data_IF_923284039627
#
_entry.id   IF_923284039627
#
_cell.length_a   1.000
_cell.length_b   1.000
_cell.length_c   1.000
_cell.angle_alpha   90.00
_cell.angle_beta   90.00
_cell.angle_gamma   90.00
#
_symmetry.space_group_name_H-M   'P 1'
#
loop_
_entity.id
_entity.type
_entity.pdbx_description
1 polymer ?
#
# COMPACT_ATOMS: atom_id res chain seq x y z
N UNK A 1 -34.89 -12.34 47.91
CA UNK A 1 -33.77 -12.23 47.94
C UNK A 1 -33.88 -12.05 46.34
N UNK A 2 -33.53 -11.41 45.08
CA UNK A 2 -33.91 -10.76 43.85
C UNK A 2 -31.94 -11.15 44.18
N UNK A 3 -31.14 -12.05 43.15
CA UNK A 3 -29.84 -12.31 42.41
C UNK A 3 -30.06 -11.12 41.18
N UNK A 4 -29.37 -10.17 41.70
CA UNK A 4 -28.82 -9.49 40.74
C UNK A 4 -28.72 -10.32 39.52
N UNK A 5 -28.79 -9.61 38.30
CA UNK A 5 -28.61 -10.10 37.02
C UNK A 5 -27.20 -10.06 36.48
N UNK A 6 -26.81 -11.69 36.33
CA UNK A 6 -25.00 -11.81 36.39
C UNK A 6 -25.27 -11.20 35.02
N UNK A 7 -24.28 -9.81 34.87
CA UNK A 7 -23.91 -8.86 33.81
C UNK A 7 -22.69 -9.31 33.01
N UNK A 8 -22.14 -10.20 34.20
CA UNK A 8 -20.76 -10.25 33.78
C UNK A 8 -20.55 -11.64 33.20
N UNK A 9 -21.65 -12.26 32.31
CA UNK A 9 -21.32 -13.72 31.94
C UNK A 9 -22.83 -13.57 30.75
N UNK A 10 -23.44 -12.68 30.88
CA UNK A 10 -24.13 -12.29 29.70
C UNK A 10 -24.73 -11.49 28.81
N UNK A 11 -24.85 -11.28 27.86
CA UNK A 11 -25.24 -9.81 27.08
C UNK A 11 -26.76 -10.10 26.37
N UNK A 12 -27.73 -8.84 26.27
CA UNK A 12 -28.68 -8.45 26.27
C UNK A 12 -28.17 -7.93 24.53
N UNK A 13 -29.02 -8.18 22.70
CA UNK A 13 -29.24 -7.22 22.17
C UNK A 13 -30.01 -6.16 22.56
N UNK A 14 -29.52 -5.00 22.27
CA UNK A 14 -30.53 -4.11 22.49
C UNK A 14 -31.63 -3.89 21.22
N UNK A 15 -31.44 -4.49 19.88
CA UNK A 15 -32.17 -4.51 18.54
C UNK A 15 -33.54 -5.63 18.99
N UNK A 16 -33.07 -6.45 19.22
CA UNK A 16 -34.25 -7.98 19.42
C UNK A 16 -34.27 -8.86 20.51
N UNK A 17 -33.51 -7.93 21.62
CA UNK A 17 -33.48 -8.64 23.34
C UNK A 17 -33.34 -10.02 23.15
N UNK A 18 -32.42 -10.68 22.54
CA UNK A 18 -31.64 -11.90 22.43
C UNK A 18 -30.63 -11.76 23.56
N UNK A 19 -30.88 -12.79 24.48
CA UNK A 19 -29.77 -12.69 25.75
C UNK A 19 -28.87 -13.73 24.79
N UNK A 20 -27.20 -13.69 24.92
CA UNK A 20 -26.55 -14.69 24.75
C UNK A 20 -25.47 -14.35 25.73
N UNK A 21 -24.58 -15.80 25.82
CA UNK A 21 -23.25 -15.67 26.61
C UNK A 21 -22.06 -14.40 25.62
N UNK A 22 -21.50 -13.65 26.86
CA UNK A 22 -20.38 -12.38 26.49
C UNK A 22 -19.31 -13.56 25.24
N UNK A 23 -19.19 -14.53 26.09
CA UNK A 23 -17.94 -14.81 24.50
C UNK A 23 -18.52 -15.67 23.25
N UNK A 24 -20.08 -15.98 23.43
CA UNK A 24 -20.40 -15.91 22.23
C UNK A 24 -20.15 -14.39 20.64
N UNK A 25 -20.56 -13.39 21.66
CA UNK A 25 -20.54 -12.35 21.00
C UNK A 25 -19.00 -11.82 20.22
N UNK A 26 -19.58 -12.29 18.99
CA UNK A 26 -18.39 -11.99 17.58
C UNK A 26 -18.01 -10.64 17.95
N UNK A 27 -16.15 -10.23 18.55
CA UNK A 27 -15.67 -9.38 18.95
C UNK A 27 -15.50 -8.45 17.43
N UNK A 28 -15.73 -7.83 16.95
CA UNK A 28 -15.60 -6.95 15.95
C UNK A 28 -14.15 -6.58 16.12
N UNK A 29 -13.28 -6.65 15.36
CA UNK A 29 -11.88 -6.32 15.55
C UNK A 29 -11.94 -4.78 15.57
N UNK A 30 -11.03 -4.10 16.69
CA UNK A 30 -11.32 -2.56 16.66
C UNK A 30 -10.51 -2.33 15.49
N UNK A 31 -10.45 -0.99 15.28
CA UNK A 31 -9.59 -0.55 14.54
C UNK A 31 -8.27 0.33 15.62
N UNK A 32 -6.81 -0.25 15.07
CA UNK A 32 -5.90 -0.63 16.33
C UNK A 32 -5.78 1.09 15.42
N UNK A 33 -5.42 2.14 16.29
CA UNK A 33 -4.86 3.57 15.73
C UNK A 33 -3.42 3.06 15.78
N UNK A 34 -3.11 3.25 14.57
CA UNK A 34 -1.68 2.75 14.20
C UNK A 34 -0.93 4.00 14.29
N UNK A 35 -1.08 5.04 15.40
CA UNK A 35 -0.04 6.31 15.44
C UNK A 35 1.38 5.84 16.04
N UNK A 36 2.38 5.79 14.94
CA UNK A 36 3.95 6.03 15.15
C UNK A 36 4.17 7.27 15.45
N UNK A 37 4.48 7.28 16.40
CA UNK A 37 5.00 8.78 17.25
C UNK A 37 6.84 8.42 16.49
N UNK A 38 7.03 9.55 15.84
CA UNK A 38 7.80 9.89 15.12
C UNK A 38 8.71 10.50 15.97
N UNK A 39 9.81 10.19 16.69
CA UNK A 39 10.62 10.53 17.43
C UNK A 39 11.57 12.15 17.18
N UNK A 40 11.89 11.65 15.38
CA UNK A 40 12.33 12.65 15.08
C UNK A 40 11.26 13.83 13.82
N UNK A 41 11.35 14.40 13.71
CA UNK A 41 10.04 15.41 13.13
C UNK A 41 10.55 15.74 11.60
N UNK A 42 12.10 15.50 11.23
CA UNK A 42 12.57 15.44 10.09
C UNK A 42 12.66 13.43 9.59
N UNK A 43 12.34 12.70 10.52
CA UNK A 43 12.10 11.42 9.63
C UNK A 43 10.88 11.32 8.61
N UNK A 44 11.58 12.25 7.38
CA UNK A 44 10.43 12.14 6.35
C UNK A 44 11.21 10.33 5.58
N UNK A 45 10.18 9.11 5.86
CA UNK A 45 10.52 7.78 5.01
C UNK A 45 9.90 6.96 5.52
N UNK A 46 9.73 6.83 6.87
CA UNK A 46 8.76 5.58 7.57
C UNK A 46 7.49 5.02 6.66
N UNK A 47 7.49 4.08 5.91
CA UNK A 47 6.56 3.54 5.20
C UNK A 47 5.70 3.52 6.46
N UNK A 48 4.35 3.92 6.19
CA UNK A 48 3.29 3.05 7.29
C UNK A 48 2.92 2.18 6.23
N UNK A 49 2.92 0.82 7.18
CA UNK A 49 3.04 -0.59 6.21
C UNK A 49 1.25 -0.35 6.09
N UNK A 50 0.94 -0.79 5.18
CA UNK A 50 0.12 -1.04 3.97
C UNK A 50 -0.67 -0.30 3.02
N UNK A 51 -0.18 0.87 3.22
CA UNK A 51 -0.47 1.51 1.89
C UNK A 51 0.72 1.50 1.28
N UNK A 52 0.63 1.04 0.19
CA UNK A 52 1.43 1.01 -1.33
C UNK A 52 1.49 2.88 -1.66
N UNK A 53 2.17 3.50 -1.08
CA UNK A 53 2.45 4.59 -1.54
C UNK A 53 3.23 4.55 -3.00
N UNK A 54 2.62 3.83 -3.83
CA UNK A 54 3.18 3.78 -5.42
C UNK A 54 3.07 5.37 -5.71
N UNK A 55 3.92 5.84 -5.77
CA UNK A 55 4.03 7.17 -6.10
C UNK A 55 3.91 7.30 -7.74
N UNK A 56 2.73 8.26 -8.24
CA UNK A 56 2.29 8.40 -9.46
C UNK A 56 3.52 8.84 -10.32
N UNK A 57 4.60 8.08 -11.34
CA UNK A 57 5.51 8.47 -11.91
C UNK A 57 4.91 9.53 -13.40
N UNK A 58 5.45 10.57 -13.33
CA UNK A 58 5.49 11.73 -14.33
C UNK A 58 5.76 11.29 -15.22
N UNK A 59 4.77 11.66 -16.48
CA UNK A 59 4.81 11.81 -18.17
C UNK A 59 6.55 11.94 -18.27
N UNK A 60 7.24 12.48 -17.93
CA UNK A 60 9.03 12.39 -18.35
C UNK A 60 9.51 11.17 -17.10
N UNK A 61 9.42 10.62 -16.29
CA UNK A 61 9.87 9.82 -15.56
C UNK A 61 9.20 8.51 -16.79
N UNK A 62 8.40 8.11 -17.01
CA UNK A 62 7.67 7.08 -17.70
C UNK A 62 8.97 6.80 -19.49
N UNK A 63 8.82 8.34 -19.66
CA UNK A 63 9.61 8.22 -21.13
C UNK A 63 10.81 8.38 -20.79
N UNK A 64 11.53 8.35 -19.63
CA UNK A 64 13.28 8.17 -19.72
C UNK A 64 13.29 6.53 -19.00
N UNK A 65 12.24 6.21 -18.68
CA UNK A 65 12.18 4.64 -18.44
C UNK A 65 12.05 3.53 -19.53
N UNK A 66 10.96 3.95 -20.51
CA UNK A 66 11.19 3.45 -21.84
C UNK A 66 12.16 4.20 -22.36
N UNK A 67 13.01 4.97 -22.48
CA UNK A 67 14.09 5.25 -23.33
C UNK A 67 15.36 4.49 -22.88
N UNK A 68 15.69 4.20 -21.61
CA UNK A 68 16.29 3.19 -20.56
C UNK A 68 15.92 1.46 -21.09
N UNK A 69 14.69 1.41 -20.96
CA UNK A 69 14.13 -0.48 -21.64
C UNK A 69 15.06 -0.40 -22.56
N UNK A 70 14.40 0.39 -23.45
CA UNK A 70 14.91 0.32 -25.02
C UNK A 70 16.84 0.14 -25.20
N UNK A 71 17.31 0.75 -24.47
CA UNK A 71 18.99 0.94 -24.41
C UNK A 71 19.03 -0.43 -24.04
N UNK A 72 18.92 -0.76 -22.85
CA UNK A 72 18.83 -2.55 -22.10
C UNK A 72 18.47 -3.43 -22.85
N UNK A 73 17.52 -3.31 -23.83
CA UNK A 73 16.81 -4.54 -24.79
C UNK A 73 17.35 -4.35 -26.30
N UNK A 74 18.39 -3.15 -26.25
CA UNK A 74 19.20 -3.29 -27.44
C UNK A 74 20.05 -4.53 -27.46
N UNK A 75 20.69 -5.00 -28.76
CA UNK A 75 21.55 -6.24 -28.78
C UNK A 75 22.80 -5.22 -29.45
N UNK A 76 22.88 -4.00 -30.37
CA UNK A 76 23.67 -3.89 -31.45
C UNK A 76 24.32 -2.57 -30.30
N UNK A 77 26.22 -3.06 -30.27
CA UNK A 77 26.76 -1.92 -29.26
C UNK A 77 26.55 -0.92 -29.63
N UNK A 78 26.82 -0.19 -31.27
CA UNK A 78 26.46 0.71 -32.03
C UNK A 78 25.25 1.62 -31.49
N UNK A 79 24.14 0.87 -32.22
CA UNK A 79 22.76 1.22 -32.25
C UNK A 79 22.71 2.04 -30.17
N UNK A 80 22.57 0.92 -29.32
CA UNK A 80 22.90 1.18 -27.92
C UNK A 80 23.74 2.76 -27.62
N UNK A 81 25.13 2.78 -27.88
CA UNK A 81 25.95 3.80 -27.44
C UNK A 81 25.42 4.99 -28.47
N UNK A 82 24.39 4.78 -29.53
CA UNK A 82 23.90 6.27 -29.84
C UNK A 82 22.44 6.91 -29.31
N UNK A 83 21.48 5.65 -29.21
CA UNK A 83 20.14 5.98 -28.09
C UNK A 83 20.81 6.55 -27.03
N UNK A 84 22.38 6.44 -25.84
CA UNK A 84 22.54 6.91 -24.56
C UNK A 84 22.99 8.28 -25.49
N UNK A 85 23.21 8.55 -26.20
CA UNK A 85 23.84 10.16 -26.55
C UNK A 85 23.01 10.90 -27.03
N UNK A 86 21.45 10.06 -26.77
CA UNK A 86 19.99 11.09 -27.32
C UNK A 86 19.70 10.88 -28.68
N UNK A 87 20.20 10.49 -29.60
CA UNK A 87 20.58 10.51 -31.45
C UNK A 87 19.77 9.21 -31.66
N UNK A 88 18.25 10.23 -32.44
CA UNK A 88 17.09 9.10 -32.78
C UNK A 88 17.70 8.39 -33.93
N UNK A 89 17.58 7.11 -33.59
CA UNK A 89 18.23 6.20 -34.46
C UNK A 89 16.71 5.20 -35.05
N UNK A 90 16.56 5.45 -36.69
CA UNK A 90 15.48 4.64 -37.54
C UNK A 90 16.45 4.01 -38.51
N UNK A 91 15.67 2.85 -38.22
CA UNK A 91 16.00 1.49 -38.82
C UNK A 91 15.64 1.90 -40.40
N UNK A 92 16.61 1.72 -41.74
CA UNK A 92 15.92 2.10 -42.68
C UNK A 92 16.14 0.70 -43.24
N UNK A 93 15.12 -0.57 -43.47
CA UNK A 93 14.84 -1.49 -44.17
C UNK A 93 14.70 -1.46 -46.21
N UNK A 94 15.70 -2.14 -46.80
CA UNK A 94 15.97 -2.20 -48.30
C UNK A 94 15.27 -3.11 -48.30
#
# INVERSE_FOLDING_TARGET
>A
MSLAPDHDKWCQCLSCGHIYPIYEAKIESKLQDFVETSSNPFDTGKSIVGLDNKVKKTRFQRKRQRLKDRIDNEKDPDIACELRKGNLVTIIED
#
